data_IF_960087801006
#
_entry.id   IF_960087801006
#
_cell.length_a   1.000
_cell.length_b   1.000
_cell.length_c   1.000
_cell.angle_alpha   90.00
_cell.angle_beta   90.00
_cell.angle_gamma   90.00
#
_symmetry.space_group_name_H-M   'P 1'
#
loop_
_entity.id
_entity.type
_entity.pdbx_description
1 polymer ?
#
# COMPACT_ATOMS: atom_id res chain seq x y z
N UNK A 1 -0.93 -2.04 -14.58
CA UNK A 1 0.30 -1.13 -15.67
C UNK A 1 -0.21 -0.59 -16.51
N UNK A 2 -0.60 -1.28 -18.04
CA UNK A 2 -0.89 -0.60 -19.11
C UNK A 2 -1.90 -0.13 -19.17
N UNK A 3 -2.96 0.10 -18.27
CA UNK A 3 -3.84 0.96 -18.13
C UNK A 3 -3.70 2.46 -17.51
N UNK A 4 -2.33 2.95 -17.07
CA UNK A 4 -2.03 3.73 -16.36
C UNK A 4 -1.00 4.19 -17.00
N UNK A 5 -0.27 3.62 -17.81
CA UNK A 5 0.51 3.90 -18.93
C UNK A 5 -0.42 4.52 -19.89
N UNK A 6 -1.22 4.22 -20.39
CA UNK A 6 -2.23 4.41 -21.53
C UNK A 6 -2.94 5.60 -21.07
N UNK A 7 -3.20 5.91 -19.89
CA UNK A 7 -3.34 7.29 -19.29
C UNK A 7 -2.81 8.35 -19.33
N UNK A 8 -1.03 7.79 -19.13
CA UNK A 8 -0.12 8.99 -19.00
C UNK A 8 0.60 8.83 -17.88
N UNK A 9 0.10 8.14 -17.03
CA UNK A 9 0.45 7.59 -15.66
C UNK A 9 1.57 7.73 -15.42
N UNK A 10 2.42 7.52 -14.02
CA UNK A 10 3.93 7.29 -14.01
C UNK A 10 3.66 5.17 -13.23
N UNK A 11 4.28 4.52 -13.38
CA UNK A 11 4.40 3.16 -12.94
C UNK A 11 5.88 3.22 -12.21
N UNK A 12 5.44 2.72 -10.84
CA UNK A 12 6.90 2.49 -10.05
C UNK A 12 7.32 0.81 -10.11
N UNK A 13 8.07 0.55 -10.00
CA UNK A 13 8.47 -0.63 -9.91
C UNK A 13 9.16 -1.03 -8.22
N UNK A 14 8.80 -1.77 -7.52
CA UNK A 14 8.98 -1.76 -5.85
C UNK A 14 9.30 -3.32 -5.92
N UNK A 15 10.76 -3.35 -5.57
CA UNK A 15 11.33 -4.52 -5.04
C UNK A 15 12.72 -4.55 -5.01
N UNK A 16 13.28 -6.07 -5.07
CA UNK A 16 14.77 -5.48 -4.01
C UNK A 16 15.92 -6.05 -5.98
N UNK A 17 16.54 -4.85 -5.72
CA UNK A 17 16.50 -4.30 -7.10
C UNK A 17 16.40 -3.51 -8.25
N UNK A 18 15.32 -2.84 -7.92
CA UNK A 18 14.68 -1.80 -8.30
C UNK A 18 14.57 -0.62 -7.92
N UNK A 19 13.42 0.79 -7.71
CA UNK A 19 12.90 1.39 -7.80
C UNK A 19 13.50 1.72 -5.95
N UNK A 20 13.94 2.83 -5.35
CA UNK A 20 14.25 3.17 -3.80
C UNK A 20 13.22 4.09 -3.31
N UNK A 21 12.64 3.95 -2.36
CA UNK A 21 11.63 5.17 -1.59
C UNK A 21 12.43 4.49 -0.20
N UNK A 22 13.45 6.08 -0.46
CA UNK A 22 14.22 7.03 1.35
C UNK A 22 12.65 6.69 2.38
N UNK A 23 12.30 5.90 2.82
CA UNK A 23 11.15 6.37 3.67
C UNK A 23 11.25 7.62 5.23
N UNK A 24 12.50 7.83 4.87
CA UNK A 24 12.67 9.81 5.58
C UNK A 24 12.67 10.54 5.04
N UNK A 25 12.63 10.50 3.36
CA UNK A 25 12.43 11.40 2.37
C UNK A 25 11.52 12.35 1.96
N UNK A 26 11.12 13.57 2.51
CA UNK A 26 9.76 13.91 2.31
C UNK A 26 10.25 15.47 1.83
N UNK A 27 11.63 15.61 1.22
CA UNK A 27 12.41 16.72 0.41
C UNK A 27 11.38 17.62 -0.42
N UNK A 28 10.92 16.26 -1.30
CA UNK A 28 9.93 16.94 -2.48
C UNK A 28 8.75 17.56 -1.90
N UNK A 29 8.03 17.19 -0.69
CA UNK A 29 6.83 17.99 -0.66
C UNK A 29 7.19 18.63 0.64
N UNK A 30 8.11 18.80 1.48
CA UNK A 30 8.59 19.93 2.06
C UNK A 30 8.52 21.25 1.01
N UNK A 31 10.03 21.35 -0.02
CA UNK A 31 9.99 22.40 -0.45
C UNK A 31 8.61 22.88 -1.43
N UNK A 32 7.67 22.27 -1.70
CA UNK A 32 6.37 22.43 -2.10
C UNK A 32 5.38 23.23 -0.92
N UNK A 33 5.24 23.01 0.55
CA UNK A 33 4.86 23.47 1.28
C UNK A 33 5.29 24.73 1.79
N UNK A 34 7.07 25.16 1.63
CA UNK A 34 7.47 25.78 1.67
C UNK A 34 6.45 27.55 0.93
N UNK A 35 5.91 27.11 0.09
CA UNK A 35 5.22 28.31 -1.35
C UNK A 35 3.94 28.89 -0.17
N UNK A 36 3.33 27.83 1.01
CA UNK A 36 2.63 28.60 1.87
C UNK A 36 3.20 29.42 2.65
N UNK A 37 2.11 30.90 2.40
CA UNK A 37 2.47 31.98 3.06
C UNK A 37 1.95 31.81 4.72
N UNK A 38 3.00 31.83 5.66
CA UNK A 38 2.69 32.05 6.93
C UNK A 38 1.75 33.24 7.14
N UNK A 39 0.74 33.51 7.81
CA UNK A 39 0.04 35.15 8.58
C UNK A 39 0.68 34.71 10.05
N UNK A 40 1.75 35.54 10.45
CA UNK A 40 1.92 35.91 11.62
C UNK A 40 1.42 36.84 12.24
N UNK A 41 0.49 37.48 11.72
CA UNK A 41 -0.82 38.58 12.29
C UNK A 41 -1.79 38.08 12.96
N UNK A 42 -2.27 37.05 12.15
CA UNK A 42 -3.23 36.58 12.72
C UNK A 42 -2.84 34.93 13.79
N UNK A 43 -1.65 34.64 14.10
CA UNK A 43 -1.10 33.68 14.44
C UNK A 43 -1.84 32.48 14.32
N UNK A 44 -1.92 32.52 12.63
CA UNK A 44 -2.18 31.69 12.05
C UNK A 44 -0.74 31.01 11.30
N UNK A 45 -0.43 29.65 11.44
CA UNK A 45 0.57 29.13 10.39
C UNK A 45 0.07 27.76 9.84
N UNK A 46 -0.57 28.03 8.85
CA UNK A 46 -0.55 26.48 8.10
C UNK A 46 0.50 25.85 7.55
N UNK A 47 1.74 26.89 7.11
CA UNK A 47 3.00 26.03 6.48
C UNK A 47 3.09 25.09 7.52
N UNK A 48 3.65 25.53 8.50
CA UNK A 48 4.24 25.22 9.99
C UNK A 48 2.81 23.63 10.85
N UNK A 49 2.26 23.91 10.40
CA UNK A 49 1.02 22.73 10.45
C UNK A 49 1.13 21.75 9.72
N UNK A 50 1.36 22.03 8.18
CA UNK A 50 1.35 21.41 7.17
C UNK A 50 2.85 20.11 7.47
N UNK A 51 4.12 21.00 7.25
CA UNK A 51 5.26 20.43 7.79
C UNK A 51 5.06 19.35 8.93
N UNK A 52 4.82 20.14 10.37
CA UNK A 52 4.67 18.71 11.29
C UNK A 52 4.03 17.75 11.35
N UNK A 53 2.55 17.93 10.44
CA UNK A 53 2.06 16.88 9.96
C UNK A 53 2.89 15.57 9.19
N UNK A 54 3.45 16.11 8.12
CA UNK A 54 4.96 15.37 7.38
C UNK A 54 5.41 15.04 8.19
N UNK A 55 6.04 15.37 9.21
CA UNK A 55 6.93 14.95 9.85
C UNK A 55 6.08 14.02 11.19
N UNK A 56 5.02 14.06 11.46
CA UNK A 56 4.65 13.09 12.19
C UNK A 56 3.73 11.65 11.15
N UNK A 57 3.79 12.32 10.30
CA UNK A 57 3.63 10.75 9.36
C UNK A 57 4.47 10.08 9.09
N UNK A 58 5.88 10.71 9.13
CA UNK A 58 7.21 9.73 8.97
C UNK A 58 7.13 9.00 10.33
N UNK A 59 7.10 9.81 11.23
CA UNK A 59 7.32 8.94 12.61
C UNK A 59 6.24 7.64 12.82
N UNK A 60 5.08 7.75 12.27
CA UNK A 60 4.13 6.74 12.45
C UNK A 60 4.53 6.25 11.23
N UNK A 61 5.09 5.63 9.66
CA UNK A 61 5.59 5.40 9.07
C UNK A 61 6.87 4.18 9.46
N UNK A 62 7.75 4.90 10.04
CA UNK A 62 9.29 3.77 10.79
C UNK A 62 8.37 3.09 11.84
N UNK A 63 7.82 3.59 13.17
CA UNK A 63 7.17 2.97 13.61
C UNK A 63 6.17 1.80 13.46
N UNK A 64 5.25 1.62 12.19
CA UNK A 64 4.50 0.69 11.82
C UNK A 64 5.59 -0.21 10.89
N UNK A 65 6.37 -0.12 10.20
CA UNK A 65 7.51 -0.77 9.60
C UNK A 65 8.18 -1.15 11.39
N UNK A 66 8.80 -1.18 12.47
CA UNK A 66 8.99 -1.33 12.96
C UNK A 66 8.03 -3.14 13.94
N UNK A 67 7.26 -2.35 14.30
CA UNK A 67 5.87 -3.52 14.40
C UNK A 67 5.36 -4.48 13.54
N UNK A 68 5.34 -3.97 12.20
CA UNK A 68 5.43 -4.96 11.17
C UNK A 68 6.43 -6.29 10.91
N UNK A 69 7.98 -5.95 11.25
CA UNK A 69 8.90 -6.56 11.24
C UNK A 69 8.95 -7.76 12.35
N UNK A 70 8.53 -7.20 13.50
CA UNK A 70 7.81 -8.04 15.05
C UNK A 70 7.09 -8.73 15.04
N UNK A 71 6.02 -8.28 14.64
CA UNK A 71 4.42 -8.77 14.67
C UNK A 71 4.41 -8.43 16.26
N UNK A 72 4.80 -7.12 16.66
CA UNK A 72 4.57 -7.04 18.01
C UNK A 72 4.63 -5.50 18.18
N UNK A 73 3.93 -4.93 18.74
CA UNK A 73 3.77 -3.34 19.17
C UNK A 73 5.42 -2.92 19.97
N UNK A 74 5.66 -2.03 19.54
CA UNK A 74 7.09 -1.43 20.48
C UNK A 74 6.68 -0.74 21.39
N UNK A 75 7.51 -0.53 21.86
CA UNK A 75 7.06 0.16 23.86
C UNK A 75 6.82 1.67 23.25
N UNK A 76 6.87 1.95 24.13
CA UNK A 76 6.66 3.51 24.23
C UNK A 76 7.88 4.74 24.26
N UNK A 77 8.85 3.77 24.88
CA UNK A 77 10.04 4.46 25.23
C UNK A 77 11.18 4.11 23.59
N UNK A 78 10.78 2.46 23.11
CA UNK A 78 11.18 2.98 21.98
C UNK A 78 10.89 4.20 20.97
N UNK A 79 9.07 4.22 20.74
CA UNK A 79 8.44 4.92 20.00
C UNK A 79 9.12 6.53 20.44
N UNK A 80 9.12 6.70 21.76
CA UNK A 80 9.72 8.32 21.65
C UNK A 80 11.24 8.09 21.26
N UNK A 81 12.48 7.19 21.80
CA UNK A 81 13.34 7.23 21.00
C UNK A 81 13.53 7.62 19.21
N UNK A 82 12.50 6.70 18.04
CA UNK A 82 12.46 7.05 16.96
C UNK A 82 11.75 8.66 16.98
N UNK A 83 10.83 8.99 17.26
CA UNK A 83 10.14 10.53 17.20
C UNK A 83 11.90 11.12 17.60
N UNK A 84 12.09 11.18 18.65
CA UNK A 84 13.60 11.81 18.75
C UNK A 84 14.76 11.83 18.36
N UNK A 85 14.80 10.72 17.28
CA UNK A 85 16.04 10.18 16.50
C UNK A 85 15.59 11.12 15.35
N UNK A 86 14.19 11.26 15.17
CA UNK A 86 14.07 11.55 14.04
C UNK A 86 13.82 13.38 14.04
N UNK A 87 13.70 13.53 15.32
CA UNK A 87 13.86 15.32 14.99
C UNK A 87 15.39 15.50 15.27
N UNK A 88 16.22 15.01 15.71
CA UNK A 88 17.84 15.11 15.43
C UNK A 88 18.17 15.22 13.95
N UNK A 89 17.67 14.10 13.59
CA UNK A 89 18.03 14.50 12.11
C UNK A 89 17.97 15.20 11.21
N UNK A 90 16.71 15.75 11.83
CA UNK A 90 15.86 17.12 10.97
C UNK A 90 16.84 18.21 11.46
N UNK A 91 16.93 18.41 12.25
CA UNK A 91 18.18 19.33 13.11
C UNK A 91 19.64 19.24 12.24
N UNK A 92 19.88 18.16 11.92
CA UNK A 92 21.53 18.11 11.60
C UNK A 92 21.27 18.22 10.21
N UNK A 93 20.51 17.55 9.39
CA UNK A 93 20.50 17.60 8.10
C UNK A 93 19.87 18.85 7.59
N UNK A 94 19.51 19.74 7.83
CA UNK A 94 18.27 20.74 7.79
C UNK A 94 17.28 20.30 6.31
N UNK A 95 16.39 19.37 6.84
CA UNK A 95 15.40 18.74 5.94
C UNK A 95 14.61 19.69 5.07
N UNK A 96 14.55 21.11 5.02
CA UNK A 96 13.50 21.99 4.58
C UNK A 96 14.66 22.92 3.62
N UNK A 97 16.78 22.50 3.76
CA UNK A 97 16.91 23.01 2.45
C UNK A 97 17.44 21.91 1.52
N UNK A 98 17.84 22.23 0.23
CA UNK A 98 18.80 21.20 -0.84
C UNK A 98 19.69 20.19 0.22
N UNK A 99 19.83 19.55 -0.20
CA UNK A 99 20.90 18.36 0.28
C UNK A 99 20.83 17.24 0.44
N UNK A 100 21.80 16.02 1.27
CA UNK A 100 21.28 14.99 1.28
C UNK A 100 20.07 14.77 2.06
N UNK A 101 18.97 14.31 2.41
CA UNK A 101 17.78 13.67 2.95
C UNK A 101 18.38 12.58 3.76
N UNK A 102 17.84 12.35 5.51
CA UNK A 102 18.46 11.49 6.23
C UNK A 102 17.63 10.43 5.97
N UNK A 103 18.46 9.20 6.16
CA UNK A 103 18.18 7.99 5.47
C UNK A 103 17.97 6.67 6.76
N UNK A 104 17.58 5.73 6.92
CA UNK A 104 17.32 4.68 8.16
C UNK A 104 18.59 4.34 8.91
N UNK A 105 19.63 4.01 7.62
CA UNK A 105 20.80 4.06 8.35
C UNK A 105 21.74 5.31 9.55
N UNK A 106 21.31 6.33 9.36
CA UNK A 106 21.59 7.30 9.66
C UNK A 106 20.97 7.48 11.19
N UNK A 107 19.37 6.94 10.98
CA UNK A 107 18.88 6.62 12.46
C UNK A 107 19.31 5.82 13.52
N UNK A 108 19.95 4.41 12.67
CA UNK A 108 20.60 3.79 13.50
C UNK A 108 22.11 4.15 13.92
N UNK A 109 22.93 4.74 13.16
CA UNK A 109 24.34 5.35 13.54
C UNK A 109 24.11 6.14 14.92
N UNK A 110 22.64 7.19 14.50
CA UNK A 110 22.35 8.02 15.60
C UNK A 110 22.09 7.02 17.23
N UNK A 111 21.02 5.97 16.99
CA UNK A 111 21.13 5.78 17.87
C UNK A 111 22.18 4.79 18.62
N UNK A 112 23.11 4.15 18.10
CA UNK A 112 24.05 3.90 18.18
C UNK A 112 25.17 4.46 18.85
N UNK A 113 25.37 5.84 18.45
CA UNK A 113 26.53 7.09 19.17
C UNK A 113 25.78 7.09 20.70
N UNK A 114 24.93 6.79 21.21
CA UNK A 114 23.94 6.97 22.64
C UNK A 114 23.64 8.57 22.48
N UNK A 115 23.40 9.35 21.41
CA UNK A 115 23.62 10.57 21.57
C UNK A 115 22.43 11.30 23.02
N UNK A 116 23.03 12.46 23.45
CA UNK A 116 21.94 12.95 24.89
C UNK A 116 20.88 12.74 24.75
N UNK A 117 20.62 12.83 24.43
CA UNK A 117 18.54 13.67 24.18
C UNK A 117 17.99 11.70 23.94
N UNK A 118 18.83 11.08 23.29
CA UNK A 118 18.24 9.70 23.01
C UNK A 118 18.42 8.71 24.03
N UNK A 119 19.79 9.09 25.42
CA UNK A 119 20.01 8.85 26.40
C UNK A 119 19.41 8.86 27.76
N UNK A 120 18.71 10.21 27.61
CA UNK A 120 17.82 10.49 28.42
C UNK A 120 16.26 9.73 28.32
N UNK A 121 16.09 10.10 26.75
CA UNK A 121 14.92 9.02 26.68
C UNK A 121 14.84 7.44 27.69
N UNK A 122 16.09 7.02 26.79
CA UNK A 122 16.63 5.29 27.70
C UNK A 122 16.39 5.64 29.18
N UNK A 123 16.99 6.62 29.80
CA UNK A 123 17.04 6.19 30.70
C UNK A 123 18.23 5.77 31.75
N UNK A 124 19.07 5.90 30.57
CA UNK A 124 20.57 4.98 30.92
C UNK A 124 21.23 5.34 32.45
N UNK A 125 21.16 6.36 32.71
CA UNK A 125 21.37 6.89 34.17
C UNK A 125 23.29 7.10 33.68
N UNK A 126 23.55 7.30 32.84
CA UNK A 126 25.39 7.66 32.66
C UNK A 126 25.91 5.63 32.18
N UNK A 127 24.99 4.74 32.03
CA UNK A 127 25.69 3.64 31.93
C UNK A 127 25.34 3.07 30.58
N UNK A 128 26.86 2.49 30.14
CA UNK A 128 26.73 2.65 28.29
C UNK A 128 25.89 1.06 28.04
N UNK A 129 26.11 0.28 29.36
CA UNK A 129 25.47 -1.30 28.97
C UNK A 129 24.07 -1.09 29.34
N UNK A 130 23.99 -0.21 30.05
CA UNK A 130 22.13 -0.32 30.02
C UNK A 130 21.57 0.74 29.26
N UNK A 131 22.03 1.53 28.61
CA UNK A 131 21.56 2.15 27.23
C UNK A 131 21.69 1.15 26.36
N UNK A 132 22.64 -0.11 25.92
CA UNK A 132 22.47 -0.84 24.77
C UNK A 132 21.30 -1.86 24.95
N UNK A 133 21.39 -2.64 26.23
CA UNK A 133 20.38 -3.48 26.56
C UNK A 133 18.78 -2.71 25.85
N UNK A 134 18.62 -1.61 26.22
CA UNK A 134 17.23 -0.76 26.25
C UNK A 134 17.16 -0.42 25.11
N UNK A 135 18.08 -0.03 23.97
CA UNK A 135 18.16 0.10 22.57
C UNK A 135 18.29 -0.81 21.32
N UNK A 136 18.87 -2.42 21.98
CA UNK A 136 18.57 -3.49 21.65
C UNK A 136 17.49 -3.60 20.41
N UNK A 137 16.78 -4.49 20.99
CA UNK A 137 15.15 -4.27 20.42
C UNK A 137 14.75 -3.63 18.89
N UNK A 138 15.20 -2.17 19.42
CA UNK A 138 15.03 -0.92 18.29
C UNK A 138 16.08 -0.87 16.90
N UNK A 139 17.27 -1.35 17.44
CA UNK A 139 18.63 -0.99 16.77
C UNK A 139 18.36 -2.64 15.71
N UNK A 140 17.57 -3.95 16.19
CA UNK A 140 17.46 -4.85 15.54
C UNK A 140 16.50 -4.94 14.00
N UNK A 141 15.47 -4.06 14.52
CA UNK A 141 14.14 -3.42 13.91
C UNK A 141 14.93 -2.23 12.73
N UNK A 142 15.72 -1.40 13.43
CA UNK A 142 15.76 -0.43 12.31
C UNK A 142 16.66 -1.46 11.05
N UNK A 143 17.56 -1.98 11.83
CA UNK A 143 18.43 -2.47 10.97
C UNK A 143 18.19 -3.43 9.98
N UNK A 144 17.11 -4.10 10.49
CA UNK A 144 15.67 -4.90 9.38
C UNK A 144 15.37 -3.77 8.16
N UNK A 145 15.51 -2.68 8.33
CA UNK A 145 15.22 -1.49 7.01
C UNK A 145 16.26 -1.18 6.55
N UNK A 146 17.59 -1.64 6.60
CA UNK A 146 18.63 -0.92 6.14
C UNK A 146 18.74 -1.86 4.95
N UNK A 147 20.09 -1.45 3.96
CA UNK A 147 20.37 -2.79 3.09
C UNK A 147 20.93 -3.17 3.59
N UNK A 148 21.50 -3.71 4.33
CA UNK A 148 22.47 -4.87 5.03
C UNK A 148 21.25 -5.34 5.81
N UNK A 149 19.40 -5.59 5.71
CA UNK A 149 18.70 -6.08 6.39
C UNK A 149 17.88 -6.89 5.36
N UNK A 150 17.06 -7.32 5.93
CA UNK A 150 15.67 -8.36 5.18
C UNK A 150 14.60 -7.55 4.43
N UNK A 151 14.92 -6.10 4.55
CA UNK A 151 14.18 -5.64 3.61
C UNK A 151 14.85 -4.47 2.69
N UNK A 152 16.42 -5.02 2.32
CA UNK A 152 16.79 -4.56 2.04
C UNK A 152 17.17 -2.93 0.83
N UNK A 153 17.56 -3.08 0.16
CA UNK A 153 17.69 -1.52 -0.67
C UNK A 153 16.32 -0.61 -0.94
N UNK A 154 15.33 -1.59 -0.76
CA UNK A 154 14.01 -0.37 -0.75
C UNK A 154 14.09 0.77 -0.39
N UNK A 155 14.36 0.84 1.08
CA UNK A 155 14.02 1.87 2.14
C UNK A 155 15.10 2.88 2.61
N UNK A 156 16.24 2.37 2.29
CA UNK A 156 17.36 2.96 2.89
C UNK A 156 18.71 3.03 1.40
N UNK A 157 17.71 4.30 0.89
CA UNK A 157 19.00 4.50 -0.17
C UNK A 157 18.38 6.02 -0.77
N UNK A 158 18.49 6.80 -1.64
CA UNK A 158 18.25 7.96 -2.48
C UNK A 158 17.27 7.47 -3.29
N UNK A 159 15.90 8.45 -3.29
CA UNK A 159 14.66 8.21 -3.65
C UNK A 159 14.70 8.09 -4.72
N UNK A 160 14.32 7.19 -5.71
CA UNK A 160 14.34 7.49 -7.28
C UNK A 160 13.05 7.34 -7.69
N UNK A 161 11.76 7.64 -6.71
CA UNK A 161 10.40 7.60 -7.30
C UNK A 161 10.39 9.10 -6.80
N UNK A 162 9.51 9.89 -7.63
CA UNK A 162 8.95 11.35 -7.67
C UNK A 162 7.53 11.04 -8.47
N UNK A 163 6.73 11.03 -7.31
CA UNK A 163 5.44 11.16 -7.55
C UNK A 163 4.66 13.12 -8.17
N UNK A 164 4.38 12.67 -9.42
CA UNK A 164 3.65 14.03 -10.35
C UNK A 164 2.31 14.16 -9.63
N UNK A 165 2.33 15.14 -8.93
CA UNK A 165 0.66 15.68 -8.62
C UNK A 165 -0.12 15.86 -9.82
N UNK A 166 -1.19 14.92 -9.78
CA UNK A 166 -2.40 15.07 -11.13
C UNK A 166 -2.17 13.86 -11.98
N UNK A 167 -1.32 13.10 -12.18
CA UNK A 167 -1.06 12.30 -12.84
C UNK A 167 -1.71 10.83 -11.94
N UNK A 168 -2.34 9.95 -12.82
CA UNK A 168 -2.07 8.68 -12.16
C UNK A 168 -1.00 7.91 -11.58
N UNK A 169 -0.88 7.46 -10.61
CA UNK A 169 0.25 7.03 -10.11
C UNK A 169 0.03 5.08 -9.63
N UNK A 170 0.92 4.09 -10.16
CA UNK A 170 0.63 3.09 -10.21
C UNK A 170 2.19 2.73 -9.12
N UNK A 171 2.14 1.66 -7.75
CA UNK A 171 3.29 1.25 -7.55
C UNK A 171 3.60 -1.17 -8.39
N UNK A 172 4.07 -0.67 -8.55
CA UNK A 172 3.81 -2.24 -9.09
C UNK A 172 5.18 -3.16 -8.31
N UNK A 173 4.35 -4.25 -7.29
CA UNK A 173 4.82 -5.04 -6.40
C UNK A 173 5.26 -6.51 -7.07
N UNK A 174 4.99 -7.03 -8.34
CA UNK A 174 4.93 -8.20 -9.13
C UNK A 174 6.39 -8.61 -8.73
N UNK A 175 7.34 -8.15 -8.44
CA UNK A 175 8.65 -8.50 -8.45
C UNK A 175 9.17 -9.14 -7.10
N UNK A 176 8.28 -8.75 -6.16
CA UNK A 176 8.12 -9.61 -4.60
C UNK A 176 7.62 -11.00 -5.00
N UNK A 177 8.42 -11.60 -4.29
CA UNK A 177 7.74 -13.17 -3.74
C UNK A 177 6.23 -13.33 -3.19
N UNK A 178 5.68 -14.13 -3.55
CA UNK A 178 4.15 -14.19 -2.87
C UNK A 178 4.33 -14.97 -1.82
N UNK A 179 5.55 -15.49 -1.55
CA UNK A 179 5.87 -15.98 0.02
C UNK A 179 6.18 -14.87 0.96
N UNK A 180 6.64 -13.54 0.20
CA UNK A 180 7.15 -12.75 1.81
C UNK A 180 5.92 -12.11 2.01
N UNK A 181 4.79 -12.14 2.38
CA UNK A 181 3.70 -11.35 2.98
C UNK A 181 4.24 -9.85 3.60
N UNK A 182 5.54 -10.16 4.74
CA UNK A 182 6.10 -8.90 5.36
C UNK A 182 6.80 -8.12 4.55
N UNK A 183 7.59 -8.40 3.22
CA UNK A 183 8.38 -7.18 2.64
C UNK A 183 6.78 -6.96 1.74
N UNK A 184 6.32 -7.39 1.39
CA UNK A 184 4.64 -6.55 0.32
C UNK A 184 4.30 -6.04 1.58
N UNK A 185 3.61 -5.96 2.66
CA UNK A 185 3.12 -5.63 3.69
C UNK A 185 3.47 -4.19 3.52
N UNK A 186 5.21 -4.25 3.82
CA UNK A 186 6.09 -3.00 3.97
C UNK A 186 6.36 -2.14 3.13
N UNK A 187 6.23 -2.70 1.87
CA UNK A 187 6.14 -1.43 0.75
C UNK A 187 4.82 -1.59 0.44
N UNK A 188 3.66 -1.95 0.08
CA UNK A 188 2.23 -1.57 0.41
C UNK A 188 2.13 -0.63 1.42
N UNK A 189 2.83 -0.67 2.90
CA UNK A 189 2.35 0.52 3.50
C UNK A 189 3.14 1.92 3.40
N UNK A 190 4.40 1.54 2.69
CA UNK A 190 5.05 2.97 2.22
C UNK A 190 4.35 3.32 1.10
N UNK A 191 4.37 2.96 0.40
CA UNK A 191 3.63 3.19 -0.78
C UNK A 191 1.93 4.06 -0.74
N UNK A 192 1.46 3.27 0.10
CA UNK A 192 0.10 3.99 0.51
C UNK A 192 0.97 5.41 1.21
N UNK A 193 1.32 5.64 2.27
CA UNK A 193 2.03 6.89 3.32
C UNK A 193 2.99 7.79 2.66
N UNK A 194 3.63 7.36 0.94
CA UNK A 194 3.73 8.29 0.48
C UNK A 194 2.78 8.96 -0.61
N UNK A 195 2.03 8.15 -1.07
CA UNK A 195 1.34 8.89 -2.15
C UNK A 195 -0.12 9.19 -1.12
N UNK A 196 -0.46 9.06 0.18
CA UNK A 196 -0.75 10.02 0.83
C UNK A 196 -0.36 11.28 1.54
N UNK A 197 0.78 11.61 1.55
CA UNK A 197 1.62 12.79 1.57
C UNK A 197 1.31 13.37 0.65
N UNK A 198 1.44 12.99 -0.47
CA UNK A 198 1.49 13.82 -1.83
C UNK A 198 0.04 14.53 -1.41
N UNK A 199 -1.25 13.67 -1.67
CA UNK A 199 -2.42 13.69 -2.10
C UNK A 199 -2.78 15.21 -0.34
N UNK A 200 -2.30 15.16 0.78
CA UNK A 200 -2.40 15.91 1.91
C UNK A 200 -1.37 17.31 1.86
N UNK A 201 -0.04 17.15 1.20
CA UNK A 201 0.46 18.51 0.81
C UNK A 201 -0.17 19.12 -0.72
N UNK A 202 -1.01 18.61 -1.78
CA UNK A 202 -1.76 19.22 -2.62
C UNK A 202 -3.00 19.56 -1.81
N UNK A 203 -3.56 18.74 -0.58
CA UNK A 203 -4.69 19.36 -0.13
C UNK A 203 -4.34 21.06 0.86
N UNK A 204 -3.07 20.85 1.31
CA UNK A 204 -2.37 21.93 1.96
C UNK A 204 -2.68 23.78 1.44
N UNK A 205 -2.13 22.95 -0.15
CA UNK A 205 -1.46 23.91 -1.15
C UNK A 205 -2.97 24.65 -1.82
N UNK A 206 -4.29 23.60 -1.75
CA UNK A 206 -5.22 24.34 -2.53
C UNK A 206 -6.07 24.77 -1.56
N UNK A 207 -6.00 24.82 0.00
CA UNK A 207 -6.66 25.68 1.22
C UNK A 207 -5.71 26.52 1.26
N UNK A 208 -4.89 26.62 0.53
CA UNK A 208 -3.81 28.25 0.46
C UNK A 208 -4.29 29.07 -0.34
N UNK A 209 -4.85 28.60 -1.35
CA UNK A 209 -5.39 29.07 -2.54
C UNK A 209 -4.06 29.15 -3.77
N UNK A 210 -2.73 28.66 -3.52
CA UNK A 210 -1.78 28.18 -5.19
C UNK A 210 -2.29 26.98 -5.38
N UNK A 211 -2.85 26.06 -5.48
CA UNK A 211 -3.66 25.00 -6.49
C UNK A 211 -5.08 25.05 -6.41
N UNK A 212 -5.24 24.37 -7.57
CA UNK A 212 -7.01 23.98 -7.33
C UNK A 212 -6.87 22.81 -6.22
N UNK A 213 -8.63 22.98 -5.98
CA UNK A 213 -8.60 21.40 -5.04
C UNK A 213 -8.40 20.00 -6.28
N UNK A 214 -7.85 18.95 -6.20
CA UNK A 214 -8.34 18.12 -6.49
C UNK A 214 -9.01 16.82 -5.73
N UNK A 215 -9.61 15.77 -6.48
CA UNK A 215 -9.96 14.78 -5.85
C UNK A 215 -9.06 13.35 -6.24
N UNK A 216 -8.97 12.35 -5.32
CA UNK A 216 -8.49 10.92 -5.55
C UNK A 216 -9.34 9.99 -5.76
N UNK A 217 -8.94 8.89 -6.12
CA UNK A 217 -9.56 7.83 -6.63
C UNK A 217 -7.87 6.95 -5.86
N UNK A 218 -8.12 6.01 -4.71
CA UNK A 218 -6.96 5.23 -4.24
C UNK A 218 -7.92 4.11 -4.46
N UNK A 219 -6.49 2.88 -5.04
CA UNK A 219 -7.33 1.67 -5.54
C UNK A 219 -6.41 0.42 -4.31
N UNK A 220 -6.99 0.02 -3.52
CA UNK A 220 -5.53 -0.59 -2.90
C UNK A 220 -6.05 -1.75 -2.95
N UNK A 221 -5.37 -3.04 -3.99
CA UNK A 221 -5.58 -4.04 -4.59
C UNK A 221 -4.42 -4.94 -3.24
N UNK A 222 -5.41 -6.64 -3.52
CA UNK A 222 -4.72 -7.28 -2.75
C UNK A 222 -4.69 -6.53 -0.80
N UNK A 223 -5.80 -6.21 -0.59
CA UNK A 223 -5.49 -5.45 0.78
C UNK A 223 -5.57 -6.44 1.69
N UNK A 224 -5.98 -7.68 2.05
CA UNK A 224 -5.55 -8.74 2.94
C UNK A 224 -4.25 -9.01 3.08
N UNK A 225 -3.13 -9.12 1.91
CA UNK A 225 -2.13 -9.49 2.33
C UNK A 225 -1.39 -8.47 3.70
N UNK A 226 -1.53 -7.60 3.21
CA UNK A 226 -1.57 -6.31 4.40
C UNK A 226 -2.15 -6.59 6.18
N UNK A 227 -3.49 -6.85 5.66
CA UNK A 227 -3.79 -6.97 6.77
C UNK A 227 -3.75 -8.33 7.57
N UNK A 228 -3.34 -9.67 7.28
CA UNK A 228 -2.68 -10.71 7.56
C UNK A 228 -1.12 -10.58 7.73
N UNK A 229 -0.51 -9.58 7.52
CA UNK A 229 0.88 -9.67 7.52
C UNK A 229 1.20 -9.58 9.13
N UNK A 230 0.75 -8.43 9.90
CA UNK A 230 0.36 -8.14 11.41
C UNK A 230 -0.39 -7.31 11.96
N UNK A 231 -0.39 -7.44 12.85
CA UNK A 231 -2.16 -6.72 13.71
C UNK A 231 -1.74 -5.12 13.64
N UNK A 232 -0.65 -4.83 13.22
CA UNK A 232 -0.52 -3.30 13.44
C UNK A 232 -0.68 -2.61 12.07
N UNK A 233 -0.52 -3.64 11.03
CA UNK A 233 -0.97 -3.11 9.92
C UNK A 233 -2.71 -3.01 10.23
N UNK A 234 -3.59 -3.76 10.89
CA UNK A 234 -4.99 -3.45 10.50
C UNK A 234 -5.46 -1.91 11.27
N UNK A 235 -4.58 -2.28 12.46
CA UNK A 235 -4.83 -0.33 12.94
C UNK A 235 -4.42 0.63 12.01
N UNK A 236 -2.89 0.08 11.20
CA UNK A 236 -2.38 1.31 10.58
C UNK A 236 -3.33 1.68 9.58
N UNK A 237 -3.89 0.84 8.82
CA UNK A 237 -5.37 0.77 7.46
C UNK A 237 -6.45 1.55 8.34
N UNK A 238 -6.98 1.31 9.26
CA UNK A 238 -8.21 1.95 9.88
C UNK A 238 -8.06 3.09 10.22
N UNK A 239 -6.46 3.52 10.45
CA UNK A 239 -6.18 5.20 10.40
C UNK A 239 -6.35 5.56 9.46
N UNK A 240 -5.63 4.98 8.43
CA UNK A 240 -5.49 5.91 6.96
C UNK A 240 -7.33 5.99 6.53
N UNK A 241 -8.08 5.26 6.59
CA UNK A 241 -9.25 4.87 5.62
C UNK A 241 -10.30 5.96 6.49
N UNK A 242 -10.15 5.82 7.63
CA UNK A 242 -11.26 7.03 8.22
C UNK A 242 -11.55 8.28 8.07
N UNK A 243 -10.47 9.05 7.99
CA UNK A 243 -10.41 10.25 7.36
C UNK A 243 -10.55 10.72 5.36
N UNK A 244 -10.55 9.59 5.23
CA UNK A 244 -10.07 10.13 3.73
C UNK A 244 -11.33 10.85 3.07
N UNK A 245 -12.76 10.43 3.61
CA UNK A 245 -13.77 11.55 3.03
C UNK A 245 -13.58 13.27 3.31
N UNK A 246 -13.19 13.43 4.24
CA UNK A 246 -12.61 14.80 4.51
C UNK A 246 -11.38 15.11 3.98
N UNK A 247 -10.56 14.53 3.36
CA UNK A 247 -10.07 14.54 2.42
C UNK A 247 -10.20 15.12 0.84
N UNK A 248 -11.32 14.19 0.92
CA UNK A 248 -11.70 14.23 -1.04
C UNK A 248 -11.02 13.19 -1.54
N UNK A 249 -10.80 12.01 -0.49
CA UNK A 249 -10.16 10.95 -1.45
C UNK A 249 -11.45 9.58 -1.69
N UNK A 250 -11.83 9.27 -2.55
CA UNK A 250 -12.36 8.19 -2.82
C UNK A 250 -11.52 6.79 -2.46
N UNK A 251 -12.09 6.04 -2.46
CA UNK A 251 -10.92 4.52 -2.26
C UNK A 251 -11.99 3.33 -2.62
N UNK A 252 -11.60 2.78 -3.40
CA UNK A 252 -11.88 1.01 -3.26
C UNK A 252 -10.93 -0.07 -2.80
N UNK A 253 -10.86 -0.75 -1.95
CA UNK A 253 -10.57 -1.98 -1.39
C UNK A 253 -10.91 -3.37 -1.90
N UNK A 254 -10.21 -4.04 -2.49
CA UNK A 254 -10.44 -5.25 -3.38
C UNK A 254 -9.61 -6.17 -2.37
N UNK A 255 -10.49 -7.36 -2.15
CA UNK A 255 -10.01 -8.71 -1.73
C UNK A 255 -11.19 -9.54 -2.35
N UNK A 256 -10.25 -11.11 -2.39
CA UNK A 256 -10.85 -12.18 -3.16
C UNK A 256 -12.08 -12.98 -2.42
N UNK A 257 -12.45 -12.40 -0.57
CA UNK A 257 -13.24 -13.76 -0.04
C UNK A 257 -13.54 -12.68 1.13
N UNK A 258 -14.11 -12.97 2.06
CA UNK A 258 -14.94 -12.76 3.38
C UNK A 258 -13.58 -13.53 4.74
N UNK A 259 -13.60 -13.99 3.85
CA UNK A 259 -12.58 -15.04 4.62
C UNK A 259 -11.27 -14.88 4.69
N UNK A 260 -10.89 -13.98 3.76
CA UNK A 260 -9.63 -13.30 3.59
C UNK A 260 -9.43 -12.04 4.91
N UNK A 261 -10.23 -11.56 5.11
CA UNK A 261 -10.22 -10.56 6.17
C UNK A 261 -10.82 -11.50 7.81
N UNK A 262 -10.86 -12.94 7.88
CA UNK A 262 -10.44 -13.21 8.94
C UNK A 262 -9.06 -13.14 9.66
N UNK A 263 -9.03 -13.15 10.56
CA UNK A 263 -7.15 -12.78 10.83
C UNK A 263 -7.34 -13.36 12.59
N UNK A 264 -6.15 -13.22 13.22
CA UNK A 264 -5.28 -13.78 14.13
C UNK A 264 -6.65 -13.78 15.33
N UNK A 265 -7.18 -12.27 15.30
CA UNK A 265 -8.02 -12.78 16.78
C UNK A 265 -9.57 -12.00 15.95
N UNK A 266 -10.45 -12.21 16.64
CA UNK A 266 -12.04 -12.02 16.52
C UNK A 266 -11.77 -10.31 16.99
N UNK A 267 -11.27 -9.28 17.48
CA UNK A 267 -11.05 -8.06 17.55
C UNK A 267 -10.83 -7.48 16.43
N UNK A 268 -9.51 -8.31 15.73
CA UNK A 268 -8.83 -7.84 14.55
C UNK A 268 -9.93 -8.23 13.06
N UNK A 269 -10.68 -9.47 13.12
CA UNK A 269 -11.24 -9.87 12.23
C UNK A 269 -12.29 -8.85 12.42
N UNK A 270 -13.04 -8.20 13.48
CA UNK A 270 -14.10 -7.27 13.64
C UNK A 270 -14.08 -6.27 13.13
N UNK A 271 -12.56 -5.50 13.13
CA UNK A 271 -12.00 -4.27 12.78
C UNK A 271 -12.17 -5.03 11.11
N UNK A 272 -12.00 -5.93 10.61
CA UNK A 272 -11.43 -5.57 9.12
C UNK A 272 -12.83 -5.97 8.35
N UNK A 273 -13.64 -6.67 8.60
CA UNK A 273 -15.10 -6.86 8.37
C UNK A 273 -15.81 -5.22 8.86
N UNK A 274 -15.46 -4.75 9.81
CA UNK A 274 -15.72 -3.08 9.88
C UNK A 274 -15.72 -1.82 8.80
N UNK A 275 -14.67 -2.40 7.69
CA UNK A 275 -13.92 -1.91 6.68
C UNK A 275 -15.27 -1.72 5.23
N UNK A 276 -15.75 -3.62 5.11
CA UNK A 276 -16.71 -4.12 4.58
C UNK A 276 -18.07 -3.31 4.88
N UNK A 277 -18.12 -3.56 5.92
CA UNK A 277 -19.38 -2.64 6.68
C UNK A 277 -20.00 -1.25 6.32
N UNK A 278 -18.69 -0.29 6.67
CA UNK A 278 -18.45 1.22 6.76
C UNK A 278 -18.44 1.44 5.21
N UNK A 279 -18.68 0.75 3.81
CA UNK A 279 -18.35 0.85 2.49
C UNK A 279 -19.92 1.65 2.42
N UNK A 280 -19.74 3.17 1.26
CA UNK A 280 -21.12 2.99 0.95
C UNK A 280 -21.68 2.47 -0.15
N UNK A 281 -20.58 1.73 -0.75
CA UNK A 281 -20.64 0.56 -2.15
C UNK A 281 -20.28 -0.30 -1.66
N UNK A 282 -20.84 -1.78 -1.97
CA UNK A 282 -19.84 -3.25 -2.50
C UNK A 282 -20.34 -3.99 -2.89
N UNK A 283 -19.16 -3.99 -4.05
CA UNK A 283 -19.33 -4.99 -5.88
C UNK A 283 -18.76 -6.47 -4.95
N UNK A 284 -20.16 -7.40 -5.20
CA UNK A 284 -19.76 -8.91 -4.59
C UNK A 284 -19.95 -9.84 -6.17
N UNK A 285 -18.75 -10.09 -6.30
CA UNK A 285 -18.39 -11.17 -7.68
C UNK A 285 -19.17 -12.61 -7.33
N UNK A 286 -18.32 -13.56 -8.08
CA UNK A 286 -19.28 -15.38 -8.05
C UNK A 286 -18.10 -15.23 -6.26
N UNK A 287 -18.86 -15.81 -5.36
CA UNK A 287 -18.10 -16.41 -4.33
C UNK A 287 -18.97 -17.90 -4.23
N UNK A 288 -18.00 -18.72 -3.24
CA UNK A 288 -18.51 -20.40 -2.84
C UNK A 288 -19.49 -20.22 -1.55
N UNK A 289 -20.43 -21.21 -2.14
CA UNK A 289 -21.45 -21.26 -0.51
C UNK A 289 -20.65 -21.19 0.46
N UNK A 290 -19.73 -21.54 1.35
CA UNK A 290 -18.95 -21.56 2.16
C UNK A 290 -18.89 -19.76 2.96
N UNK A 291 -18.67 -18.71 2.08
CA UNK A 291 -18.85 -17.25 1.62
C UNK A 291 -19.78 -16.80 2.40
N UNK A 292 -21.37 -17.58 2.02
CA UNK A 292 -22.67 -16.94 2.40
C UNK A 292 -22.62 -16.65 4.00
N UNK A 293 -22.40 -17.24 4.66
CA UNK A 293 -22.18 -17.25 6.33
C UNK A 293 -21.29 -16.01 6.28
N UNK A 294 -20.82 -15.84 6.01
CA UNK A 294 -19.65 -14.59 6.13
C UNK A 294 -20.42 -13.56 5.97
N UNK A 295 -20.66 -13.08 4.57
CA UNK A 295 -21.47 -12.21 4.18
C UNK A 295 -22.90 -12.16 5.10
N UNK A 296 -23.66 -12.72 5.15
CA UNK A 296 -24.47 -12.74 6.26
C UNK A 296 -24.41 -11.63 7.71
N UNK A 297 -23.10 -11.96 8.11
CA UNK A 297 -22.84 -10.92 9.12
C UNK A 297 -22.64 -9.32 8.85
N UNK A 298 -22.39 -9.19 7.75
CA UNK A 298 -22.11 -7.89 7.38
C UNK A 298 -23.53 -7.14 6.40
N UNK A 299 -24.00 -8.64 5.47
CA UNK A 299 -25.41 -7.96 5.19
C UNK A 299 -26.84 -8.53 5.13
N UNK A 300 -27.56 -8.37 4.93
CA UNK A 300 -28.84 -8.63 4.73
C UNK A 300 -28.86 -9.43 3.74
N UNK A 301 -29.03 -10.94 3.48
CA UNK A 301 -29.17 -11.49 2.12
C UNK A 301 -29.94 -12.16 1.76
N UNK A 302 -31.08 -12.05 0.72
CA UNK A 302 -31.98 -12.48 0.18
C UNK A 302 -31.20 -14.35 -0.50
N UNK A 303 -32.34 -15.43 -0.44
CA UNK A 303 -32.04 -16.28 -1.17
C UNK A 303 -31.62 -16.26 -2.86
N UNK A 304 -32.23 -15.32 -3.03
CA UNK A 304 -31.86 -15.42 -4.84
C UNK A 304 -30.96 -14.85 -4.57
N UNK A 305 -30.31 -13.59 -4.14
CA UNK A 305 -28.69 -12.48 -4.20
C UNK A 305 -27.80 -13.84 -3.98
N UNK A 306 -27.96 -14.83 -3.16
CA UNK A 306 -27.23 -15.97 -2.36
C UNK A 306 -26.99 -16.77 -3.36
N UNK A 307 -27.99 -17.36 -4.58
CA UNK A 307 -27.96 -18.29 -5.25
C UNK A 307 -27.42 -18.03 -6.54
N UNK A 308 -27.61 -16.61 -7.14
CA UNK A 308 -26.74 -15.47 -7.80
C UNK A 308 -25.15 -15.76 -8.03
N UNK A 309 -25.09 -15.25 -6.47
CA UNK A 309 -22.96 -15.27 -6.23
C UNK A 309 -22.96 -16.24 -6.47
N UNK A 310 -23.53 -17.70 -6.19
CA UNK A 310 -22.91 -18.89 -6.24
C UNK A 310 -22.90 -19.20 -7.58
N UNK A 311 -23.94 -19.56 -8.17
CA UNK A 311 -23.72 -19.54 -9.38
C UNK A 311 -22.70 -18.68 -10.56
N UNK A 312 -22.24 -17.51 -9.81
CA UNK A 312 -21.31 -16.71 -10.77
C UNK A 312 -19.62 -17.31 -10.13
N UNK A 313 -19.50 -18.34 -8.77
CA UNK A 313 -18.63 -18.57 -9.05
C UNK A 313 -18.22 -19.94 -9.74
N UNK A 314 -19.39 -20.53 -10.35
CA UNK A 314 -19.06 -21.66 -11.61
C UNK A 314 -18.05 -21.37 -12.60
N UNK A 315 -16.96 -22.60 -12.56
CA UNK A 315 -16.05 -22.53 -13.00
C UNK A 315 -16.58 -22.49 -14.80
N UNK A 316 -15.65 -22.05 -16.10
CA UNK A 316 -16.40 -22.24 -17.22
C UNK A 316 -16.08 -23.73 -17.52
N UNK A 317 -17.89 -24.38 -18.47
CA UNK A 317 -17.21 -25.62 -18.68
C UNK A 317 -16.02 -25.86 -19.60
N UNK A 318 -15.64 -27.15 -19.80
CA UNK A 318 -14.47 -27.47 -20.36
C UNK A 318 -15.29 -28.20 -21.42
N UNK A 319 -14.91 -28.03 -22.99
CA UNK A 319 -15.51 -28.45 -24.17
C UNK A 319 -14.64 -29.49 -24.46
N UNK A 320 -14.81 -31.10 -24.03
CA UNK A 320 -14.19 -31.91 -23.88
C UNK A 320 -13.56 -32.63 -25.28
N UNK A 321 -14.38 -31.38 -26.40
CA UNK A 321 -13.96 -31.77 -27.89
C UNK A 321 -12.65 -31.43 -28.83
N UNK A 322 -12.72 -30.28 -27.87
CA UNK A 322 -11.77 -28.91 -28.47
C UNK A 322 -11.03 -28.69 -27.48
N UNK A 323 -10.77 -29.12 -26.17
CA UNK A 323 -10.20 -28.58 -24.77
C UNK A 323 -10.24 -27.22 -24.72
N UNK A 324 -11.28 -26.56 -25.52
CA UNK A 324 -11.18 -25.06 -24.75
C UNK A 324 -12.37 -25.15 -23.55
N UNK A 325 -11.78 -24.03 -22.54
CA UNK A 325 -13.03 -23.72 -21.79
C UNK A 325 -13.77 -22.51 -21.46
N UNK A 326 -15.04 -23.23 -21.80
CA UNK A 326 -15.82 -21.66 -21.82
C UNK A 326 -15.29 -20.56 -20.56
N UNK A 327 -16.07 -19.10 -21.12
CA UNK A 327 -15.79 -18.18 -20.07
C UNK A 327 -16.80 -18.11 -18.85
N UNK A 328 -16.32 -18.49 -17.42
CA UNK A 328 -16.94 -18.36 -16.29
C UNK A 328 -18.27 -17.59 -16.34
N UNK A 329 -18.96 -18.04 -15.81
CA UNK A 329 -20.66 -17.87 -15.94
C UNK A 329 -20.54 -16.06 -15.27
N UNK A 330 -20.00 -16.17 -14.10
CA UNK A 330 -19.45 -14.93 -13.50
C UNK A 330 -18.87 -13.74 -14.20
N UNK A 331 -17.91 -14.05 -15.45
CA UNK A 331 -17.41 -12.98 -15.79
C UNK A 331 -17.63 -11.78 -15.89
N UNK A 332 -17.09 -10.74 -15.22
CA UNK A 332 -17.93 -9.65 -15.27
C UNK A 332 -19.06 -8.85 -14.81
N UNK A 333 -19.82 -9.96 -13.93
CA UNK A 333 -21.04 -9.81 -13.26
C UNK A 333 -20.81 -9.24 -12.01
N UNK A 334 -21.76 -8.26 -11.11
CA UNK A 334 -21.41 -8.32 -10.01
C UNK A 334 -22.93 -7.66 -9.09
N UNK A 335 -22.74 -8.34 -8.03
CA UNK A 335 -24.18 -7.84 -6.97
C UNK A 335 -23.81 -6.07 -6.20
N UNK A 336 -24.20 -5.19 -6.40
CA UNK A 336 -23.68 -3.94 -6.06
C UNK A 336 -25.14 -3.69 -5.10
N UNK A 337 -24.32 -3.98 -3.10
CA UNK A 337 -24.52 -3.50 -2.41
C UNK A 337 -24.79 -1.96 -2.32
N UNK A 338 -25.90 -1.20 -1.70
CA UNK A 338 -26.20 0.26 -0.89
C UNK A 338 -26.48 -0.17 0.31
N UNK A 339 -25.55 -0.09 1.37
CA UNK A 339 -26.02 -0.22 3.07
C UNK A 339 -27.24 -1.40 3.26
N UNK A 340 -28.24 -1.31 3.60
CA UNK A 340 -29.03 -2.29 4.42
C UNK A 340 -30.02 -2.69 2.91
N UNK A 341 -29.97 -2.48 1.66
CA UNK A 341 -31.14 -2.36 0.49
C UNK A 341 -30.88 -3.51 -0.17
N UNK A 342 -31.69 -4.62 -0.78
CA UNK A 342 -31.58 -5.55 -1.62
C UNK A 342 -30.67 -4.82 -2.69
N UNK A 343 -29.58 -5.86 -2.91
CA UNK A 343 -28.83 -5.31 -4.21
C UNK A 343 -29.26 -5.40 -5.17
N UNK A 344 -28.67 -5.05 -6.45
CA UNK A 344 -28.59 -4.75 -7.85
C UNK A 344 -27.31 -5.49 -8.38
N UNK A 345 -28.26 -6.26 -8.98
CA UNK A 345 -27.08 -7.24 -10.46
C UNK A 345 -26.74 -6.68 -11.63
N UNK A 346 -25.93 -6.53 -11.77
CA UNK A 346 -25.05 -5.95 -13.26
C UNK A 346 -24.30 -6.35 -13.49
N UNK A 347 -23.73 -6.18 -14.73
CA UNK A 347 -22.79 -7.20 -15.45
C UNK A 347 -22.11 -5.39 -16.42
N UNK A 348 -20.28 -5.85 -16.29
CA UNK A 348 -19.40 -4.86 -17.03
C UNK A 348 -19.38 -5.28 -18.00
N UNK A 349 -19.39 -4.80 -18.82
CA UNK A 349 -19.35 -4.27 -20.54
C UNK A 349 -18.23 -3.78 -20.62
N UNK A 350 -16.98 -4.44 -20.93
CA UNK A 350 -15.62 -3.39 -21.69
C UNK A 350 -15.44 -3.00 -22.79
N UNK A 351 -15.26 -1.57 -23.22
CA UNK A 351 -14.74 -1.57 -24.66
C UNK A 351 -13.57 -1.84 -25.32
N UNK A 352 -13.16 -2.02 -26.39
CA UNK A 352 -12.18 -2.77 -27.27
C UNK A 352 -11.10 -2.17 -26.46
N UNK A 353 -11.15 -0.99 -26.22
CA UNK A 353 -9.82 -0.44 -25.78
C UNK A 353 -9.69 -1.00 -24.65
N UNK A 354 -10.60 -1.01 -23.73
CA UNK A 354 -10.03 -1.27 -22.51
C UNK A 354 -10.16 -2.91 -22.35
N UNK A 355 -10.47 -4.08 -23.30
CA UNK A 355 -10.14 -4.99 -23.16
C UNK A 355 -8.52 -5.19 -23.62
N UNK A 356 -8.02 -4.40 -24.95
CA UNK A 356 -6.76 -4.63 -24.93
C UNK A 356 -5.85 -4.24 -23.78
N UNK A 357 -6.09 -2.72 -23.09
CA UNK A 357 -5.35 -2.56 -21.87
C UNK A 357 -5.50 -3.49 -20.48
N UNK A 358 -6.17 -4.41 -20.52
CA UNK A 358 -6.69 -5.49 -19.18
C UNK A 358 -6.69 -6.66 -20.28
N UNK A 359 -5.62 -7.17 -20.77
CA UNK A 359 -5.70 -8.15 -21.38
C UNK A 359 -4.71 -9.06 -20.52
N UNK A 360 -4.95 -9.26 -19.08
CA UNK A 360 -3.77 -10.34 -18.16
C UNK A 360 -3.54 -11.32 -18.86
N UNK A 361 -4.26 -11.94 -19.92
CA UNK A 361 -3.38 -13.53 -20.53
C UNK A 361 -2.53 -12.49 -21.87
N UNK A 362 -1.78 -11.82 -22.01
CA UNK A 362 -1.33 -11.36 -23.10
C UNK A 362 0.15 -12.20 -22.74
N UNK A 363 1.02 -11.69 -21.67
CA UNK A 363 1.88 -12.71 -21.60
C UNK A 363 1.94 -14.06 -22.30
N UNK A 364 0.80 -14.49 -21.65
CA UNK A 364 0.91 -16.39 -21.84
C UNK A 364 0.34 -16.24 -23.02
N UNK A 365 -0.78 -15.84 -23.56
CA UNK A 365 -0.68 -15.83 -25.32
C UNK A 365 0.24 -15.33 -25.94
N UNK A 366 0.94 -14.58 -26.00
CA UNK A 366 2.36 -14.57 -26.79
C UNK A 366 3.65 -15.06 -26.09
N UNK A 367 3.77 -16.44 -25.52
CA UNK A 367 4.60 -17.12 -24.88
C UNK A 367 4.30 -18.50 -25.46
N UNK A 368 2.53 -19.03 -25.64
CA UNK A 368 2.14 -20.03 -26.47
C UNK A 368 2.30 -19.71 -27.75
N UNK A 369 2.44 -18.22 -28.59
CA UNK A 369 2.45 -18.19 -29.93
C UNK A 369 4.18 -18.14 -30.32
N UNK A 370 4.48 -18.12 -29.61
CA UNK A 370 6.67 -17.87 -28.97
C UNK A 370 6.81 -19.23 -29.22
N UNK A 371 6.24 -20.58 -28.50
CA UNK A 371 6.47 -21.62 -28.50
C UNK A 371 5.72 -22.42 -30.04
N UNK A 372 4.72 -21.95 -30.34
CA UNK A 372 4.09 -22.59 -31.34
C UNK A 372 4.95 -22.30 -32.50
N UNK A 373 5.50 -21.06 -32.87
CA UNK A 373 6.47 -20.54 -34.16
C UNK A 373 7.86 -21.37 -33.68
N UNK A 374 8.54 -21.67 -32.64
CA UNK A 374 9.59 -22.08 -32.46
C UNK A 374 9.00 -23.71 -32.81
N UNK A 375 8.63 -24.38 -32.47
CA UNK A 375 7.94 -25.78 -32.88
C UNK A 375 8.14 -26.13 -34.31
N UNK A 376 7.23 -25.18 -35.14
CA UNK A 376 7.12 -25.09 -36.44
C UNK A 376 8.49 -24.88 -37.10
N UNK A 377 9.11 -23.92 -36.61
CA UNK A 377 10.66 -23.92 -36.84
C UNK A 377 11.72 -25.14 -36.60
N UNK A 378 11.62 -25.40 -35.59
CA UNK A 378 12.33 -26.83 -35.57
C UNK A 378 11.94 -28.30 -36.49
N UNK A 379 10.65 -28.38 -36.91
CA UNK A 379 9.86 -29.02 -37.81
C UNK A 379 10.54 -28.97 -38.92
N UNK A 380 10.10 -27.97 -39.48
CA UNK A 380 10.55 -27.75 -41.33
C UNK A 380 12.39 -27.66 -41.34
N UNK A 381 13.17 -27.44 -40.13
CA UNK A 381 14.71 -27.25 -40.62
C UNK A 381 14.89 -29.21 -39.96
N UNK A 382 14.14 -29.96 -39.40
CA UNK A 382 14.03 -31.34 -39.80
C UNK A 382 13.96 -32.05 -40.97
N UNK A 383 12.75 -31.53 -41.93
CA UNK A 383 12.11 -32.04 -42.54
C UNK A 383 12.89 -31.46 -44.14
N UNK A 384 14.03 -30.16 -43.75
CA UNK A 384 15.05 -30.33 -44.53
C UNK A 384 15.93 -30.55 -44.84
N UNK A 385 16.17 -31.19 -43.46
CA UNK A 385 17.87 -32.24 -43.09
C UNK A 385 17.37 -33.58 -43.25
N UNK A 386 16.14 -34.23 -44.07
CA UNK A 386 15.61 -35.11 -44.25
C UNK A 386 15.92 -35.67 -45.42
#
# INVERSE_FOLDING_TARGET
MDLIDAMGGQVFHLGPGQEVINILDFSQLLSELEQIPDDITRGDAPRREAIDAMKRRRATLVTGLLELGRDARISEKERSMVVEGLRILDEEFDIEKEGRQPRISDLVALVRSRHPRLAAIAQDRGDEERYAERAELLLDGLIALTSSGVYGSIFDGDSTVQIEAGRPVVFDLSSIDDGDLTLQAAVQAVSWSFGSAVVDAEKYLADAALRPRRHYFLVMDELWRMLRASSAMVFFVDALTRLNRARGIAQAMITHTMDDLKLSSDELTTIAWGFVARSAMVFIGGLAQSEMGNLEQVFAMSAREKSMIMDWSADGSLNPHTGTQAVPPGRGKFLLKIGKKPGTPFEVELTAAEMDVNNTNRAWTTAAERFRANAARVTETLEEAA
#
